data_IF_526201424126
#
_entry.id   IF_526201424126
#
_cell.length_a   1.000
_cell.length_b   1.000
_cell.length_c   1.000
_cell.angle_alpha   90.00
_cell.angle_beta   90.00
_cell.angle_gamma   90.00
#
_symmetry.space_group_name_H-M   'P 1'
#
loop_
_entity.id
_entity.type
_entity.pdbx_description
1 polymer ?
#
# COMPACT_ATOMS: atom_id res chain seq x y z
N UNK A 1 15.03 9.86 21.31
CA UNK A 1 14.26 9.05 21.26
C UNK A 1 13.81 8.24 20.13
N UNK A 2 13.86 7.25 19.60
CA UNK A 2 14.04 6.28 17.79
C UNK A 2 13.71 5.22 18.08
N UNK A 3 13.50 4.46 18.77
CA UNK A 3 13.13 2.84 18.96
C UNK A 3 11.95 2.61 19.02
N UNK A 4 10.64 3.53 18.67
CA UNK A 4 9.37 2.82 17.69
C UNK A 4 9.43 2.69 16.41
N UNK A 5 10.31 3.46 15.71
CA UNK A 5 10.58 3.55 13.95
C UNK A 5 10.68 2.11 13.31
N UNK A 6 11.03 1.29 14.04
CA UNK A 6 11.49 -0.34 13.17
C UNK A 6 10.70 -1.82 13.64
N UNK A 7 9.77 -1.72 14.82
CA UNK A 7 9.23 -2.65 14.78
C UNK A 7 7.61 -2.75 13.69
N UNK A 8 7.10 -1.91 13.27
CA UNK A 8 5.15 -2.29 12.45
C UNK A 8 6.74 -2.66 11.60
N UNK A 9 7.58 -2.15 10.60
CA UNK A 9 8.01 -2.22 9.33
C UNK A 9 8.84 -3.87 9.25
N UNK A 10 9.42 -4.19 10.55
CA UNK A 10 10.46 -5.67 10.57
C UNK A 10 9.36 -6.73 10.84
N UNK A 11 7.67 -6.10 11.37
CA UNK A 11 6.99 -7.17 12.18
C UNK A 11 6.12 -7.12 10.13
N UNK A 12 5.37 -6.61 9.42
CA UNK A 12 4.64 -6.39 8.78
C UNK A 12 5.17 -7.55 7.51
N UNK A 13 6.01 -7.87 7.50
CA UNK A 13 6.58 -9.09 6.56
C UNK A 13 6.58 -10.22 6.90
N UNK A 14 7.07 -10.48 8.14
CA UNK A 14 6.88 -11.49 9.00
C UNK A 14 5.17 -12.12 9.72
N UNK A 15 4.67 -11.34 9.95
CA UNK A 15 3.32 -11.34 10.24
C UNK A 15 2.32 -11.88 8.70
N UNK A 16 2.53 -11.15 7.42
CA UNK A 16 2.43 -11.80 5.94
C UNK A 16 2.69 -12.83 5.71
N UNK A 17 4.36 -13.34 6.39
CA UNK A 17 4.58 -14.79 6.11
C UNK A 17 3.59 -15.70 6.46
N UNK A 18 3.56 -15.28 7.94
CA UNK A 18 2.56 -16.02 9.11
C UNK A 18 1.14 -16.36 8.59
N UNK A 19 0.78 -15.32 7.86
CA UNK A 19 -0.73 -15.58 7.43
C UNK A 19 -1.45 -14.51 8.18
N UNK A 20 -1.28 -13.89 9.04
CA UNK A 20 -1.42 -12.92 10.16
C UNK A 20 -2.00 -11.33 9.05
N UNK A 21 -2.62 -11.44 8.20
CA UNK A 21 -2.68 -10.47 7.72
C UNK A 21 -3.73 -8.93 8.35
N UNK A 22 -4.84 -9.73 8.94
CA UNK A 22 -5.43 -8.52 9.67
C UNK A 22 -4.68 -7.93 10.72
N UNK A 23 -3.38 -8.55 11.99
CA UNK A 23 -2.75 -7.96 12.15
C UNK A 23 -1.66 -7.37 11.59
N UNK A 24 -1.00 -6.91 10.43
CA UNK A 24 -0.03 -6.39 9.96
C UNK A 24 -0.93 -5.25 9.48
N UNK A 25 -2.04 -5.77 8.68
CA UNK A 25 -2.90 -4.61 8.23
C UNK A 25 -2.75 -3.27 9.41
N UNK A 26 -3.72 -3.77 10.47
CA UNK A 26 -3.96 -3.17 11.50
C UNK A 26 -2.67 -2.18 12.26
N UNK A 27 -1.21 -3.14 12.10
CA UNK A 27 0.14 -2.16 12.65
C UNK A 27 0.34 -1.33 11.96
N UNK A 28 -0.01 -1.28 10.31
CA UNK A 28 0.43 -0.22 9.56
C UNK A 28 -0.58 1.03 9.33
N UNK A 29 -1.95 0.64 9.37
CA UNK A 29 -2.54 1.44 9.44
C UNK A 29 -2.24 2.39 10.78
N UNK A 30 -1.90 1.86 11.65
CA UNK A 30 -1.60 2.65 13.41
C UNK A 30 -0.52 3.47 12.86
N UNK A 31 0.69 2.71 12.32
CA UNK A 31 1.49 3.97 11.73
C UNK A 31 1.74 4.89 11.07
N UNK A 32 0.87 4.69 9.68
CA UNK A 32 0.20 5.94 9.32
C UNK A 32 -0.88 6.82 9.50
N UNK A 33 -1.54 6.42 10.93
CA UNK A 33 -2.11 7.40 11.67
C UNK A 33 -1.33 8.28 12.69
N UNK A 34 -0.07 7.73 13.33
CA UNK A 34 0.75 8.32 14.24
C UNK A 34 2.02 8.66 13.52
N UNK A 35 2.21 8.35 12.25
CA UNK A 35 3.35 8.91 11.22
C UNK A 35 3.04 9.25 9.98
N UNK A 36 2.11 10.07 9.40
CA UNK A 36 1.22 10.17 8.26
C UNK A 36 2.63 10.89 7.48
N UNK A 37 3.68 12.07 7.90
CA UNK A 37 4.30 12.61 6.87
C UNK A 37 6.34 11.96 7.26
N UNK A 38 5.88 10.83 7.80
CA UNK A 38 6.97 9.92 7.41
C UNK A 38 7.81 9.56 6.46
N UNK A 39 9.15 9.82 6.08
CA UNK A 39 10.07 9.21 4.93
C UNK A 39 9.87 7.17 4.70
N UNK A 40 9.20 6.84 5.37
CA UNK A 40 8.94 5.18 5.80
C UNK A 40 6.95 5.24 5.58
N UNK A 41 6.41 6.35 5.48
CA UNK A 41 5.12 6.04 5.13
C UNK A 41 4.41 5.55 3.98
N UNK A 42 5.54 6.31 2.82
CA UNK A 42 4.82 5.40 1.15
C UNK A 42 5.32 4.32 1.02
N UNK A 43 6.50 3.49 2.01
CA UNK A 43 6.74 2.22 2.03
C UNK A 43 5.79 1.18 2.88
N UNK A 44 5.46 1.59 3.66
CA UNK A 44 4.40 1.14 4.86
C UNK A 44 2.92 1.02 4.31
N UNK A 45 2.62 2.06 3.75
CA UNK A 45 1.17 1.89 2.61
C UNK A 45 1.54 0.77 1.47
N UNK A 46 2.77 1.19 1.14
CA UNK A 46 2.84 -0.22 0.00
C UNK A 46 2.75 -1.30 0.42
N UNK A 47 3.27 -1.67 1.62
CA UNK A 47 3.21 -2.85 2.62
C UNK A 47 1.78 -3.16 3.07
N UNK A 48 0.80 -2.34 3.27
CA UNK A 48 -0.16 -2.35 3.63
C UNK A 48 -1.07 -2.95 2.32
N UNK A 49 -1.09 -2.78 1.19
CA UNK A 49 -1.46 -3.00 -0.11
C UNK A 49 -1.27 -4.89 -0.39
N UNK A 50 -0.26 -5.03 -0.12
CA UNK A 50 0.20 -6.77 -0.61
C UNK A 50 -0.54 -7.62 -0.04
N UNK A 51 -0.87 -7.69 1.66
CA UNK A 51 -2.01 -8.60 1.71
C UNK A 51 -3.13 -8.97 1.30
N UNK A 52 -3.63 -7.38 0.48
CA UNK A 52 -5.00 -8.09 -0.10
C UNK A 52 -4.16 -8.36 -1.79
N UNK A 53 -3.37 -8.98 -2.38
CA UNK A 53 -2.93 -9.17 -3.71
C UNK A 53 -2.95 -10.59 -3.59
N UNK A 54 -2.31 -11.56 -2.78
CA UNK A 54 -2.69 -12.63 -3.06
C UNK A 54 -3.80 -13.39 -2.52
N UNK A 55 -4.36 -12.75 -1.83
CA UNK A 55 -6.14 -13.27 -1.41
C UNK A 55 -6.83 -12.92 -2.54
N UNK A 56 -6.87 -12.51 -3.46
CA UNK A 56 -7.97 -11.85 -4.56
C UNK A 56 -8.62 -10.72 -4.22
N UNK A 57 -8.81 -10.22 -3.25
CA UNK A 57 -9.62 -9.26 -2.68
C UNK A 57 -9.05 -7.84 -3.78
N UNK A 58 -8.86 -7.65 -4.84
CA UNK A 58 -8.51 -6.30 -5.49
C UNK A 58 -9.80 -5.18 -5.54
N UNK A 59 -10.47 -5.27 -4.99
CA UNK A 59 -11.21 -4.28 -4.55
C UNK A 59 -10.59 -3.60 -3.25
N UNK A 60 -10.05 -4.51 -2.22
CA UNK A 60 -9.19 -3.86 -0.80
C UNK A 60 -8.08 -3.31 -1.23
N UNK A 61 -7.51 -4.28 -1.95
CA UNK A 61 -6.18 -3.59 -2.15
C UNK A 61 -6.03 -2.40 -3.14
N UNK A 62 -7.52 -2.12 -4.16
CA UNK A 62 -7.18 -1.07 -4.90
C UNK A 62 -7.58 0.39 -3.86
N UNK A 63 -8.03 -0.03 -3.07
CA UNK A 63 -8.89 1.12 -1.86
C UNK A 63 -7.70 1.14 -1.09
N UNK A 64 -6.70 1.14 -0.93
CA UNK A 64 -5.19 0.80 -0.20
C UNK A 64 -4.33 1.79 -1.42
N UNK A 65 -4.41 1.12 -2.16
CA UNK A 65 -3.58 1.72 -3.37
C UNK A 65 -4.08 3.20 -3.82
N UNK A 66 -4.67 3.50 -3.48
CA UNK A 66 -5.87 4.37 -4.37
C UNK A 66 -5.52 5.84 -3.01
N UNK A 67 -5.56 5.25 -1.80
CA UNK A 67 -5.32 5.71 -0.31
C UNK A 67 -3.47 6.72 -0.11
N UNK A 68 -2.79 5.66 -1.06
CA UNK A 68 -1.61 5.99 -1.53
C UNK A 68 -1.15 7.03 -2.21
N UNK A 69 -2.25 6.80 -3.49
CA UNK A 69 -1.64 8.04 -4.38
C UNK A 69 -2.20 9.34 -4.20
N UNK A 70 -3.50 9.29 -3.49
CA UNK A 70 -3.77 10.37 -2.35
C UNK A 70 -3.03 11.01 -1.98
N UNK A 71 -2.22 10.46 -0.62
CA UNK A 71 -1.61 11.09 0.27
C UNK A 71 -0.54 11.26 0.19
N UNK A 72 0.20 10.27 -0.48
CA UNK A 72 1.76 10.13 -0.57
C UNK A 72 1.86 10.53 -1.99
N UNK A 73 1.41 11.51 -2.54
CA UNK A 73 1.82 11.49 -4.27
C UNK A 73 3.17 12.20 -4.72
N UNK A 74 3.80 12.47 -3.94
CA UNK A 74 5.22 12.65 -4.18
C UNK A 74 6.09 11.63 -3.37
N UNK A 75 5.84 10.28 -3.11
CA UNK A 75 6.58 9.44 -2.30
C UNK A 75 7.37 8.40 -3.26
N UNK A 76 8.61 7.91 -2.91
CA UNK A 76 9.14 6.85 -4.02
C UNK A 76 8.84 6.17 -4.60
N UNK A 77 7.84 5.60 -3.95
CA UNK A 77 6.65 4.49 -4.17
C UNK A 77 5.74 4.96 -5.21
N UNK A 78 5.13 6.33 -5.48
CA UNK A 78 4.36 6.51 -6.32
C UNK A 78 4.22 5.40 -7.44
N UNK A 79 5.56 5.41 -8.05
CA UNK A 79 5.48 4.75 -9.73
C UNK A 79 4.84 3.14 -9.28
N UNK A 80 5.32 2.92 -8.58
CA UNK A 80 5.34 1.39 -8.12
C UNK A 80 3.35 1.06 -7.53
N UNK A 81 3.12 2.28 -6.77
CA UNK A 81 1.38 2.30 -6.63
C UNK A 81 0.84 2.39 -7.78
N UNK A 82 0.89 3.52 -8.75
CA UNK A 82 0.75 3.42 -9.96
C UNK A 82 0.73 2.17 -10.85
N UNK A 83 1.66 1.89 -10.91
CA UNK A 83 1.81 0.32 -11.80
C UNK A 83 0.90 -0.57 -10.78
N UNK A 84 0.58 -1.13 -9.96
CA UNK A 84 -0.37 -1.48 -9.15
C UNK A 84 -1.90 -1.38 -9.59
N UNK A 85 -2.09 -0.10 -9.11
CA UNK A 85 -3.40 0.47 -9.65
C UNK A 85 -4.08 -0.07 -11.16
N UNK A 86 -2.78 0.45 -12.16
CA UNK A 86 -2.97 -0.16 -13.16
C UNK A 86 -2.96 -1.29 -13.68
N UNK A 87 -2.72 -2.23 -12.97
CA UNK A 87 -2.88 -3.48 -13.13
C UNK A 87 -3.89 -4.11 -12.61
N UNK A 88 -4.58 -4.16 -11.15
CA UNK A 88 -5.65 -3.82 -10.49
C UNK A 88 -7.25 -3.34 -11.59
N UNK A 89 -6.97 -2.47 -12.08
CA UNK A 89 -7.79 -1.77 -13.39
C UNK A 89 -7.99 -2.55 -14.45
N UNK A 90 -6.62 -3.23 -14.99
CA UNK A 90 -6.81 -3.92 -15.98
C UNK A 90 -7.49 -5.02 -15.69
N UNK A 91 -7.01 -5.92 -14.89
CA UNK A 91 -8.14 -7.22 -14.18
C UNK A 91 -9.67 -6.72 -13.96
N UNK A 92 -10.39 -5.91 -13.66
CA UNK A 92 -11.11 -5.23 -14.05
C UNK A 92 -12.13 -4.94 -15.02
N UNK A 93 -11.40 -4.91 -16.42
CA UNK A 93 -11.89 -4.68 -17.67
C UNK A 93 -12.16 -2.96 -17.67
N UNK A 94 -11.37 -2.52 -16.96
CA UNK A 94 -11.86 -0.98 -16.87
C UNK A 94 -10.05 -0.43 -17.24
N UNK A 95 -9.80 -0.34 -18.69
CA UNK A 95 -8.91 -0.71 -19.24
C UNK A 95 -8.27 0.98 -19.76
N UNK A 96 -9.47 2.07 -19.79
CA UNK A 96 -9.84 3.38 -19.68
C UNK A 96 -9.16 3.90 -18.25
N UNK A 97 -9.37 3.48 -17.25
CA UNK A 97 -9.24 3.65 -15.73
C UNK A 97 -7.50 3.48 -15.71
N UNK A 98 -6.95 2.19 -16.06
CA UNK A 98 -5.78 1.16 -15.77
C UNK A 98 -4.78 2.35 -16.88
N UNK A 99 -4.90 3.01 -17.61
CA UNK A 99 -4.13 3.63 -18.93
C UNK A 99 -3.94 5.21 -18.33
N UNK A 100 -5.27 5.79 -17.74
CA UNK A 100 -5.03 6.98 -17.05
C UNK A 100 -4.10 7.17 -15.34
N UNK A 101 -4.24 5.71 -15.03
CA UNK A 101 -3.42 5.75 -14.15
C UNK A 101 -1.69 5.41 -14.43
N UNK A 102 -2.01 5.38 -15.19
CA UNK A 102 -0.49 4.81 -15.65
C UNK A 102 0.53 6.11 -16.68
N UNK A 103 -0.33 6.63 -17.11
CA UNK A 103 -0.34 8.24 -17.97
C UNK A 103 0.32 9.43 -17.03
N UNK A 104 -0.27 9.26 -15.65
CA UNK A 104 0.22 10.09 -14.94
C UNK A 104 1.42 9.90 -14.24
N UNK A 105 2.17 11.55 -14.91
CA UNK A 105 3.77 11.74 -14.52
C UNK A 105 4.21 11.90 -13.33
#
# INVERSE_FOLDING_TARGET
MERSRDVSMQQAPNEFREGRYAQAIAGLEQFLTDYPDSDQADNVQYWLGKPYCPGGDNEAAKKVFIRLGMRYSKGKRMPDTLLRLGYIYEKQDKLKRAKEILQKP
#
